data_IF_754106531087
#
_entry.id   IF_754106531087
#
_cell.length_a   1.000
_cell.length_b   1.000
_cell.length_c   1.000
_cell.angle_alpha   90.00
_cell.angle_beta   90.00
_cell.angle_gamma   90.00
#
_symmetry.space_group_name_H-M   'P 1'
#
loop_
_entity.id
_entity.type
_entity.pdbx_description
1 polymer ?
#
# COMPACT_ATOMS: atom_id res chain seq x y z
N UNK A 1 -23.11 -11.76 4.33
CA UNK A 1 -23.34 -11.19 3.39
C UNK A 1 -22.54 -10.69 2.08
N UNK A 2 -23.06 -11.18 0.89
CA UNK A 2 -22.16 -11.23 -0.10
C UNK A 2 -22.30 -9.66 -0.77
N UNK A 3 -21.20 -9.34 -0.89
CA UNK A 3 -20.86 -7.65 -1.65
C UNK A 3 -20.78 -8.17 -3.08
N UNK A 4 -22.25 -7.85 -3.74
CA UNK A 4 -21.56 -7.94 -5.29
C UNK A 4 -20.85 -6.76 -6.09
N UNK A 5 -19.94 -6.57 -6.61
CA UNK A 5 -19.27 -5.38 -7.23
C UNK A 5 -19.79 -5.52 -8.65
N UNK A 6 -20.31 -4.32 -9.41
CA UNK A 6 -20.87 -3.57 -10.53
C UNK A 6 -22.14 -3.29 -10.65
N UNK A 7 -22.49 -2.09 -10.47
CA UNK A 7 -23.24 -1.60 -11.81
C UNK A 7 -22.90 0.10 -11.35
N UNK A 8 -22.29 0.37 -12.27
CA UNK A 8 -22.16 1.59 -13.08
C UNK A 8 -22.66 2.00 -15.06
N UNK A 9 -23.67 1.99 -14.76
CA UNK A 9 -24.06 1.72 -16.30
C UNK A 9 -24.24 3.21 -16.55
N UNK A 10 -23.62 3.70 -17.87
CA UNK A 10 -23.63 4.95 -18.48
C UNK A 10 -24.99 4.74 -19.33
N UNK A 11 -25.86 5.78 -19.05
CA UNK A 11 -27.12 6.30 -19.79
C UNK A 11 -26.69 6.95 -21.25
N UNK A 12 -26.29 6.37 -22.44
CA UNK A 12 -26.76 6.92 -23.55
C UNK A 12 -27.74 7.36 -23.92
N UNK A 13 -27.98 8.50 -24.77
CA UNK A 13 -29.29 8.93 -24.91
C UNK A 13 -28.91 9.73 -26.42
N UNK A 14 -28.56 9.47 -27.44
CA UNK A 14 -29.00 9.97 -29.02
C UNK A 14 -29.97 10.34 -29.12
N UNK A 15 -30.49 11.44 -29.96
CA UNK A 15 -30.62 11.85 -31.31
C UNK A 15 -30.64 12.83 -32.17
N UNK A 16 -30.21 13.00 -32.92
CA UNK A 16 -30.24 13.70 -34.63
C UNK A 16 -29.96 15.03 -34.57
N UNK A 17 -29.55 14.75 -35.91
CA UNK A 17 -28.79 16.41 -36.46
C UNK A 17 -29.30 17.33 -37.42
N UNK A 18 -28.94 18.36 -37.53
CA UNK A 18 -29.06 19.80 -38.23
C UNK A 18 -28.42 20.88 -37.45
N UNK A 19 -27.81 21.57 -38.31
CA UNK A 19 -27.09 22.44 -38.67
C UNK A 19 -27.96 23.76 -38.07
N UNK A 20 -26.26 24.49 -37.11
CA UNK A 20 -26.42 25.76 -37.10
C UNK A 20 -24.79 25.98 -36.19
N UNK A 21 -23.34 26.29 -36.82
CA UNK A 21 -22.13 26.32 -35.82
C UNK A 21 -22.85 27.59 -34.99
N UNK A 22 -23.57 28.52 -34.29
CA UNK A 22 -23.29 29.64 -33.60
C UNK A 22 -22.39 29.25 -32.61
N UNK A 23 -21.49 30.02 -32.37
CA UNK A 23 -20.70 30.03 -31.19
C UNK A 23 -21.23 30.59 -29.99
N UNK A 24 -21.69 29.90 -29.59
CA UNK A 24 -22.38 30.69 -27.71
C UNK A 24 -20.99 30.70 -27.44
N UNK A 25 -20.75 31.71 -27.08
CA UNK A 25 -19.23 31.95 -26.10
C UNK A 25 -20.54 32.38 -24.86
N UNK A 26 -20.62 31.44 -23.99
CA UNK A 26 -21.41 31.79 -22.63
C UNK A 26 -20.37 32.08 -22.21
N UNK A 27 -20.25 33.33 -21.85
CA UNK A 27 -19.59 33.79 -21.02
C UNK A 27 -20.08 32.75 -19.48
N UNK A 28 -19.33 32.12 -19.07
CA UNK A 28 -19.12 31.26 -17.63
C UNK A 28 -18.79 32.64 -17.11
N UNK A 29 -19.57 33.28 -16.25
CA UNK A 29 -19.05 34.75 -14.65
C UNK A 29 -18.83 33.31 -13.76
N UNK A 30 -17.88 32.81 -13.60
CA UNK A 30 -17.34 31.57 -12.52
C UNK A 30 -17.81 32.73 -10.82
N UNK A 31 -19.01 32.22 -10.91
CA UNK A 31 -19.28 32.77 -9.36
C UNK A 31 -17.96 32.27 -8.37
N UNK A 32 -18.07 33.15 -7.58
CA UNK A 32 -16.42 32.68 -7.16
C UNK A 32 -16.78 31.79 -5.93
N UNK A 33 -16.27 30.80 -6.28
CA UNK A 33 -15.30 29.64 -5.60
C UNK A 33 -15.63 29.66 -4.09
N UNK A 34 -17.08 29.52 -3.16
CA UNK A 34 -16.84 29.63 -1.53
C UNK A 34 -16.26 28.71 -1.36
N UNK A 35 -14.96 28.72 -1.06
CA UNK A 35 -13.51 27.64 -0.11
C UNK A 35 -14.62 26.79 0.28
N UNK A 36 -14.56 25.60 0.60
CA UNK A 36 -15.13 24.19 1.63
C UNK A 36 -14.33 25.11 2.77
N UNK A 37 -14.99 24.78 4.14
CA UNK A 37 -14.03 25.10 5.07
C UNK A 37 -13.08 24.17 5.15
N UNK A 38 -11.79 24.26 5.75
CA UNK A 38 -10.46 23.61 5.60
C UNK A 38 -10.84 22.30 6.97
N UNK A 39 -10.40 21.20 6.69
CA UNK A 39 -10.21 19.82 7.65
C UNK A 39 -9.84 20.49 8.56
N UNK A 40 -9.92 20.11 9.96
CA UNK A 40 -9.53 20.18 10.97
C UNK A 40 -8.18 19.36 11.83
N UNK A 41 -6.79 19.90 11.25
CA UNK A 41 -6.16 19.19 11.67
C UNK A 41 -5.29 19.44 13.09
N UNK A 42 -4.45 18.35 13.35
CA UNK A 42 -3.88 18.50 14.86
C UNK A 42 -2.72 17.75 14.86
N UNK A 43 -1.67 18.24 15.63
CA UNK A 43 -0.23 17.83 15.23
C UNK A 43 -0.74 15.85 16.14
N UNK A 44 0.37 15.59 15.32
CA UNK A 44 0.38 13.84 16.40
C UNK A 44 1.39 13.68 17.42
N UNK A 45 1.22 13.46 18.04
CA UNK A 45 2.28 12.97 19.29
C UNK A 45 3.22 11.46 18.64
N UNK A 46 4.69 12.08 18.56
CA UNK A 46 5.33 11.01 17.85
C UNK A 46 6.50 10.34 18.63
N UNK A 47 7.13 9.30 19.42
CA UNK A 47 7.59 8.79 19.70
C UNK A 47 8.60 7.70 18.95
N UNK A 48 9.59 7.96 19.43
CA UNK A 48 11.18 7.25 19.02
C UNK A 48 10.81 5.91 19.64
N UNK A 49 10.64 5.03 19.28
CA UNK A 49 10.47 3.59 19.65
C UNK A 49 12.00 2.67 20.14
N UNK A 50 12.42 2.79 18.57
CA UNK A 50 13.60 1.59 18.75
C UNK A 50 14.39 1.60 17.10
N UNK A 51 15.54 1.44 17.19
CA UNK A 51 15.97 0.86 15.79
C UNK A 51 15.32 -0.42 14.77
N UNK A 52 14.72 -0.33 13.58
CA UNK A 52 14.50 -1.32 13.13
C UNK A 52 15.93 -2.54 13.18
N UNK A 53 15.12 -3.87 12.90
CA UNK A 53 16.24 -4.93 12.87
C UNK A 53 17.28 -4.81 11.58
N UNK A 54 16.70 -4.32 10.24
CA UNK A 54 17.68 -3.80 9.20
C UNK A 54 17.39 -2.55 8.61
N UNK A 55 17.73 -2.04 7.70
CA UNK A 55 18.34 -0.83 7.28
C UNK A 55 17.04 -0.05 6.78
N UNK A 56 15.78 -1.34 6.18
CA UNK A 56 14.87 -0.69 4.90
C UNK A 56 13.77 -0.93 5.71
N UNK A 57 13.15 -0.85 6.63
CA UNK A 57 11.71 -1.60 7.39
C UNK A 57 10.64 -0.55 6.68
N UNK A 58 10.01 -1.15 5.70
CA UNK A 58 8.78 -0.96 4.53
C UNK A 58 7.55 -1.48 5.68
N UNK A 59 7.65 -2.52 5.44
CA UNK A 59 6.75 -3.57 5.69
C UNK A 59 6.05 -3.32 7.55
N UNK A 60 5.09 -2.89 8.29
CA UNK A 60 4.86 -3.01 8.92
C UNK A 60 3.60 -3.58 9.87
N UNK A 61 3.10 -5.04 10.57
CA UNK A 61 1.98 -4.62 10.94
C UNK A 61 1.98 -4.91 12.22
N UNK A 62 0.73 -4.51 13.26
CA UNK A 62 0.47 -4.57 14.67
C UNK A 62 -0.13 -6.34 14.92
N UNK A 63 0.38 -7.39 15.31
CA UNK A 63 -0.32 -8.55 15.43
C UNK A 63 -0.21 -8.70 17.32
N UNK A 64 -1.12 -9.68 17.91
CA UNK A 64 -1.14 -9.82 19.59
C UNK A 64 -0.19 -10.50 19.55
N UNK A 65 0.84 -11.23 18.97
CA UNK A 65 2.41 -11.63 19.43
C UNK A 65 3.54 -11.16 18.65
N UNK A 66 3.44 -10.15 18.80
CA UNK A 66 4.61 -8.55 18.44
C UNK A 66 4.07 -8.16 17.47
N UNK A 67 5.28 -7.38 17.10
CA UNK A 67 4.99 -6.52 15.64
C UNK A 67 6.74 -7.17 14.60
N UNK A 68 5.72 -7.41 13.44
CA UNK A 68 5.72 -7.81 12.44
C UNK A 68 6.43 -6.74 11.26
N UNK A 69 7.90 -6.68 10.98
CA UNK A 69 8.53 -5.14 10.46
C UNK A 69 9.18 -6.45 9.37
N UNK A 70 8.94 -6.25 7.90
CA UNK A 70 9.23 -6.65 6.71
C UNK A 70 10.54 -5.81 6.22
N UNK A 71 11.53 -5.72 5.73
CA UNK A 71 12.81 -5.09 4.96
C UNK A 71 12.29 -5.29 3.84
N UNK A 72 12.69 -3.90 2.68
CA UNK A 72 12.68 -3.79 1.73
C UNK A 72 13.64 -4.71 0.27
N UNK A 73 14.59 -4.59 1.00
CA UNK A 73 15.95 -4.91 0.27
C UNK A 73 16.65 -6.54 0.66
N UNK A 74 16.74 -6.87 1.90
CA UNK A 74 16.69 -7.91 2.45
C UNK A 74 15.79 -9.52 2.45
N UNK A 75 14.99 -8.49 2.36
CA UNK A 75 13.79 -9.48 1.61
C UNK A 75 13.24 -10.25 3.33
N UNK A 76 14.19 -9.97 4.70
CA UNK A 76 13.45 -10.97 5.81
C UNK A 76 12.10 -9.78 6.82
N UNK A 77 11.82 -10.84 6.98
CA UNK A 77 10.58 -10.08 7.80
C UNK A 77 10.96 -10.97 9.51
N UNK A 78 11.02 -9.56 10.14
CA UNK A 78 11.41 -10.18 11.60
C UNK A 78 9.61 -9.79 12.71
N UNK A 79 9.86 -10.32 13.74
CA UNK A 79 8.57 -10.40 14.87
C UNK A 79 9.46 -10.14 15.98
N UNK A 80 9.23 -8.58 16.52
CA UNK A 80 9.90 -8.20 17.50
C UNK A 80 8.67 -7.99 18.45
N UNK A 81 9.66 -7.46 19.74
CA UNK A 81 8.86 -7.31 21.17
C UNK A 81 8.70 -5.78 20.61
N UNK A 82 7.40 -5.62 21.18
CA UNK A 82 6.89 -4.09 21.01
C UNK A 82 7.40 -3.07 22.00
N UNK A 83 7.98 -3.25 22.87
CA UNK A 83 8.24 -2.26 23.89
C UNK A 83 9.94 -1.89 23.31
N UNK A 84 10.33 -2.97 23.36
CA UNK A 84 11.98 -3.09 23.50
C UNK A 84 12.37 -3.17 21.46
N UNK A 85 11.79 -3.57 21.10
CA UNK A 85 12.38 -4.39 19.42
C UNK A 85 13.24 -5.09 19.52
N UNK A 86 13.44 -5.85 20.55
CA UNK A 86 14.32 -7.58 20.74
C UNK A 86 13.98 -8.11 19.27
N UNK A 87 14.57 -8.45 19.06
CA UNK A 87 14.13 -9.45 17.81
C UNK A 87 14.01 -10.84 18.36
N UNK A 88 12.64 -11.47 18.36
CA UNK A 88 11.62 -12.64 18.54
C UNK A 88 11.77 -13.99 17.73
N UNK A 89 11.84 -13.67 16.32
CA UNK A 89 11.88 -14.51 15.45
C UNK A 89 12.29 -13.37 14.14
N UNK A 90 12.99 -14.13 12.92
CA UNK A 90 13.38 -14.03 11.84
C UNK A 90 13.13 -14.92 10.46
N UNK A 91 12.68 -14.70 9.70
CA UNK A 91 12.34 -15.10 8.31
C UNK A 91 12.83 -14.67 7.39
N UNK A 92 13.49 -15.55 6.29
CA UNK A 92 14.22 -14.97 5.01
C UNK A 92 12.81 -15.14 3.93
N UNK A 93 11.89 -13.90 3.36
CA UNK A 93 10.92 -14.66 2.39
C UNK A 93 11.74 -14.33 0.86
N UNK A 94 10.94 -14.24 -0.38
CA UNK A 94 10.99 -14.28 -1.41
C UNK A 94 10.07 -12.99 -1.51
N UNK A 95 9.90 -12.05 -0.44
CA UNK A 95 8.87 -11.03 -1.18
C UNK A 95 10.27 -9.47 -1.73
N UNK A 96 10.64 -9.63 -2.68
CA UNK A 96 11.33 -8.83 -3.15
C UNK A 96 10.77 -7.62 -3.37
N UNK A 97 11.51 -6.28 -3.07
CA UNK A 97 11.43 -4.69 -2.92
C UNK A 97 10.07 -5.11 -1.80
N UNK A 98 9.78 -5.38 -0.75
CA UNK A 98 8.82 -5.83 -0.02
C UNK A 98 8.26 -4.24 0.59
N UNK A 99 6.68 -3.94 -0.08
CA UNK A 99 6.36 -3.08 0.27
C UNK A 99 5.08 -2.72 1.15
N UNK A 100 4.55 -3.76 1.90
CA UNK A 100 3.59 -4.04 3.07
C UNK A 100 3.40 -5.37 3.21
N UNK A 101 3.11 -5.82 4.60
CA UNK A 101 2.83 -7.24 5.11
C UNK A 101 1.39 -7.00 6.01
N UNK A 102 0.64 -7.72 5.97
CA UNK A 102 -0.21 -8.09 6.64
C UNK A 102 0.03 -9.92 7.26
N UNK A 103 -0.99 -9.56 8.82
CA UNK A 103 -1.09 -11.06 9.65
C UNK A 103 -2.68 -11.43 9.28
N UNK A 104 -2.64 -12.82 8.91
CA UNK A 104 -3.70 -13.18 9.25
C UNK A 104 -4.08 -14.94 8.62
N UNK A 105 -5.50 -15.42 8.84
CA UNK A 105 -5.13 -17.02 8.47
C UNK A 105 -4.07 -17.92 8.61
N UNK A 106 -3.46 -17.59 9.56
CA UNK A 106 -1.81 -18.79 9.51
C UNK A 106 -1.02 -18.14 9.25
N UNK A 107 -1.04 -17.20 7.92
CA UNK A 107 0.00 -16.69 7.22
C UNK A 107 0.69 -15.29 7.19
N UNK A 108 1.92 -14.85 7.03
CA UNK A 108 2.33 -13.23 6.10
C UNK A 108 1.70 -13.29 4.88
N UNK A 109 1.17 -12.32 4.89
CA UNK A 109 0.66 -11.82 3.33
C UNK A 109 1.55 -10.71 3.09
N UNK A 110 2.52 -10.80 2.35
CA UNK A 110 3.24 -9.92 1.52
C UNK A 110 2.84 -8.82 0.48
N UNK A 111 3.35 -7.74 0.17
CA UNK A 111 3.16 -7.12 -1.05
C UNK A 111 4.29 -6.94 -1.54
N UNK A 112 5.29 -7.87 -2.52
CA UNK A 112 6.49 -7.69 -3.69
C UNK A 112 6.44 -6.81 -4.71
N UNK A 113 7.05 -5.18 -4.78
CA UNK A 113 6.61 -4.77 -5.58
C UNK A 113 6.93 -4.99 -7.24
N UNK A 114 7.93 -6.12 -7.64
CA UNK A 114 8.37 -5.77 -8.55
C UNK A 114 9.82 -4.76 -8.59
N UNK A 115 10.72 -5.75 -9.35
CA UNK A 115 11.82 -4.49 -9.84
C UNK A 115 12.76 -4.69 -9.11
N UNK A 116 14.05 -5.29 -8.93
CA UNK A 116 15.44 -5.45 -8.11
C UNK A 116 15.57 -3.92 -7.97
N UNK A 117 15.36 -3.16 -6.78
CA UNK A 117 15.59 -2.02 -6.68
C UNK A 117 16.98 -1.21 -6.59
N UNK A 118 17.90 -2.08 -6.96
CA UNK A 118 19.50 -1.53 -7.17
C UNK A 118 20.29 -1.51 -5.88
N UNK A 119 19.14 -1.76 -5.07
CA UNK A 119 20.18 -1.61 -3.69
C UNK A 119 20.81 -3.20 -3.26
N UNK A 120 20.06 -4.19 -3.85
CA UNK A 120 21.46 -5.55 -3.98
C UNK A 120 21.26 -6.44 -5.00
N UNK A 121 22.12 -7.43 -5.17
CA UNK A 121 22.30 -8.43 -6.41
C UNK A 121 20.77 -8.72 -6.63
N UNK A 122 20.66 -9.26 -8.16
CA UNK A 122 19.41 -10.02 -7.70
C UNK A 122 19.52 -11.21 -7.69
N UNK A 123 18.65 -12.04 -6.93
CA UNK A 123 17.79 -13.16 -6.75
C UNK A 123 17.26 -13.98 -8.16
N UNK A 124 17.40 -15.33 -8.21
CA UNK A 124 16.16 -16.15 -8.65
C UNK A 124 14.96 -15.98 -8.35
N UNK A 125 14.51 -16.15 -7.52
CA UNK A 125 12.99 -15.15 -6.57
C UNK A 125 12.51 -13.90 -7.49
N UNK A 126 13.02 -13.11 -7.83
CA UNK A 126 12.93 -11.62 -8.33
C UNK A 126 12.50 -11.76 -9.46
N UNK A 127 10.71 -10.86 -9.25
CA UNK A 127 10.03 -10.85 -10.86
C UNK A 127 9.85 -9.66 -11.23
N UNK A 128 9.88 -9.01 -12.15
CA UNK A 128 9.85 -7.89 -13.01
C UNK A 128 8.90 -7.38 -12.62
N UNK A 129 7.46 -7.79 -12.27
CA UNK A 129 6.48 -7.37 -11.58
C UNK A 129 5.88 -7.76 -10.25
N UNK A 130 5.24 -6.66 -9.43
CA UNK A 130 4.52 -7.26 -8.49
C UNK A 130 4.04 -8.46 -7.92
N UNK A 131 3.97 -9.27 -7.25
CA UNK A 131 3.55 -10.13 -6.33
C UNK A 131 2.41 -10.14 -4.84
N UNK A 132 1.88 -11.12 -4.22
CA UNK A 132 1.30 -10.96 -3.39
C UNK A 132 1.71 -12.55 -2.89
N UNK A 133 2.68 -12.08 -1.94
CA UNK A 133 3.80 -13.53 -1.39
C UNK A 133 2.76 -13.92 -0.06
N UNK A 134 2.30 -14.97 0.09
CA UNK A 134 2.16 -15.63 1.35
C UNK A 134 3.05 -16.41 1.64
N UNK A 135 3.28 -16.21 2.80
CA UNK A 135 4.78 -16.61 3.56
C UNK A 135 4.23 -17.69 4.94
N UNK A 136 4.87 -18.51 5.13
CA UNK A 136 4.80 -19.41 6.40
C UNK A 136 5.33 -18.62 7.59
N UNK A 137 4.89 -18.01 8.59
CA UNK A 137 5.42 -17.07 9.63
C UNK A 137 6.48 -17.55 10.53
N UNK A 138 6.54 -19.13 10.39
CA UNK A 138 7.57 -19.75 11.29
C UNK A 138 8.96 -20.15 10.50
N UNK A 139 9.08 -20.41 8.75
CA UNK A 139 9.79 -20.93 7.91
C UNK A 139 10.27 -19.85 6.89
N UNK A 140 9.35 -18.90 6.68
CA UNK A 140 9.06 -18.37 5.54
C UNK A 140 8.37 -18.86 4.46
#
# INVERSE_FOLDING_TARGET
MKVRRRTFIATASAMVAGIATTKLAASQESAPANKAPSVPTRQAKVERLFKAPDMHPNALEAAPDGLWIGDQVSERVFRVDWQTGKVLHEVQTESHNTSGIAVGAGYLWLGANGGVSGRRPPRPTDKPFGEVIQADPKTG
#
